data_IF_229371320181
#
_entry.id   IF_229371320181
#
_cell.length_a   1.000
_cell.length_b   1.000
_cell.length_c   1.000
_cell.angle_alpha   90.00
_cell.angle_beta   90.00
_cell.angle_gamma   90.00
#
_symmetry.space_group_name_H-M   'P 1'
#
loop_
_entity.id
_entity.type
_entity.pdbx_description
1 polymer ?
#
# COMPACT_ATOMS: atom_id res chain seq x y z
N UNK A 1 -1.47 76.58 1.46
CA UNK A 1 -1.73 76.16 0.28
C UNK A 1 -0.78 74.86 0.17
N UNK A 2 0.69 75.41 0.25
CA UNK A 2 1.99 74.58 0.14
C UNK A 2 1.95 73.33 1.00
N UNK A 3 1.71 73.42 2.24
CA UNK A 3 1.91 72.36 3.32
C UNK A 3 0.47 71.14 2.54
N UNK A 4 -0.79 71.74 1.86
CA UNK A 4 -0.94 70.38 2.12
C UNK A 4 -0.94 69.81 0.73
N UNK A 5 -0.51 70.63 -0.43
CA UNK A 5 0.69 69.85 -1.03
C UNK A 5 1.39 68.81 -1.25
N UNK A 6 2.14 68.96 -0.20
CA UNK A 6 3.35 68.15 0.25
C UNK A 6 2.95 67.37 1.20
N UNK A 7 1.86 67.34 1.88
CA UNK A 7 1.00 66.26 2.82
C UNK A 7 0.09 65.51 1.66
N UNK A 8 -0.38 65.70 1.03
CA UNK A 8 -1.37 64.93 -0.53
C UNK A 8 0.05 63.91 -1.41
N UNK A 9 1.21 64.81 -1.04
CA UNK A 9 1.94 63.80 -2.03
C UNK A 9 2.83 62.69 -1.07
N UNK A 10 3.14 63.29 -0.30
CA UNK A 10 4.06 62.30 0.89
C UNK A 10 2.17 60.98 1.14
N UNK A 11 1.30 61.21 1.28
CA UNK A 11 0.11 60.34 1.28
C UNK A 11 0.30 59.30 0.32
N UNK A 12 0.11 60.19 -1.67
CA UNK A 12 0.43 59.24 -2.35
C UNK A 12 1.56 58.60 -2.61
N UNK A 13 2.79 59.17 -2.20
CA UNK A 13 4.02 58.32 -1.85
C UNK A 13 4.08 56.71 -1.29
N UNK A 14 3.30 57.26 0.07
CA UNK A 14 2.90 55.77 0.59
C UNK A 14 2.23 55.10 0.50
N UNK A 15 1.01 55.51 -0.05
CA UNK A 15 0.02 54.46 -1.08
C UNK A 15 1.13 53.89 -1.81
N UNK A 16 1.42 54.47 -2.86
CA UNK A 16 2.12 53.56 -3.76
C UNK A 16 3.61 52.76 -3.64
N UNK A 17 4.15 53.15 -2.92
CA UNK A 17 4.90 52.04 -1.91
C UNK A 17 4.48 51.28 -1.45
N UNK A 18 2.95 51.55 -0.61
CA UNK A 18 2.51 50.33 0.00
C UNK A 18 1.78 49.31 -1.26
N UNK A 19 1.22 49.76 -1.76
CA UNK A 19 0.84 48.94 -3.12
C UNK A 19 2.08 47.75 -4.41
N UNK A 20 3.61 48.72 -4.02
CA UNK A 20 4.69 47.88 -4.74
C UNK A 20 5.10 46.81 -3.63
N UNK A 21 4.87 46.99 -2.27
CA UNK A 21 5.62 46.26 -1.78
C UNK A 21 4.21 45.21 -1.43
N UNK A 22 3.15 45.50 -1.26
CA UNK A 22 2.19 44.30 -1.41
C UNK A 22 2.35 43.35 -2.42
N UNK A 23 2.22 44.04 -3.76
CA UNK A 23 1.92 43.28 -5.25
C UNK A 23 3.51 42.63 -4.46
N UNK A 24 4.63 42.53 -4.71
CA UNK A 24 6.20 42.30 -4.74
C UNK A 24 6.57 41.22 -3.71
N UNK A 25 5.45 41.57 -2.46
CA UNK A 25 5.67 40.39 -1.02
C UNK A 25 4.39 39.26 -1.60
N UNK A 26 3.10 39.39 -2.31
CA UNK A 26 2.72 38.44 -3.12
C UNK A 26 2.99 37.55 -3.90
N UNK A 27 3.64 38.33 -5.16
CA UNK A 27 4.51 37.55 -5.67
C UNK A 27 5.75 36.79 -5.34
N UNK A 28 6.45 37.05 -4.60
CA UNK A 28 7.41 36.27 -3.62
C UNK A 28 6.77 35.18 -2.87
N UNK A 29 5.51 35.26 -2.13
CA UNK A 29 4.99 34.16 -1.57
C UNK A 29 4.26 33.17 -2.47
N UNK A 30 3.72 33.80 -3.76
CA UNK A 30 3.20 32.89 -4.80
C UNK A 30 4.29 31.97 -4.89
N UNK A 31 5.57 32.37 -5.12
CA UNK A 31 6.83 31.52 -5.49
C UNK A 31 7.29 31.02 -4.49
N UNK A 32 7.18 31.33 -3.53
CA UNK A 32 7.08 30.39 -2.41
C UNK A 32 6.80 28.68 -2.14
N UNK A 33 4.90 29.18 -1.85
CA UNK A 33 3.94 28.45 -2.08
C UNK A 33 4.10 27.31 -3.13
N UNK A 34 4.87 28.03 -4.35
CA UNK A 34 4.78 27.13 -5.89
C UNK A 34 6.29 26.20 -5.63
N UNK A 35 6.58 26.61 -5.15
CA UNK A 35 8.03 26.16 -4.59
C UNK A 35 8.08 24.57 -3.90
N UNK A 36 7.26 25.10 -2.71
CA UNK A 36 6.95 23.92 -1.68
C UNK A 36 5.71 23.23 -1.99
N UNK A 37 5.04 23.16 -2.73
CA UNK A 37 4.26 22.76 -3.22
C UNK A 37 4.86 21.61 -4.90
N UNK A 38 5.73 21.82 -5.17
CA UNK A 38 6.55 21.50 -6.21
C UNK A 38 7.40 19.85 -5.33
N UNK A 39 8.21 20.36 -4.38
CA UNK A 39 8.79 19.54 -3.57
C UNK A 39 8.07 18.58 -3.25
N UNK A 40 6.61 18.90 -2.77
CA UNK A 40 5.47 18.21 -1.43
C UNK A 40 5.53 17.40 -2.85
N UNK A 41 4.99 17.62 -3.91
CA UNK A 41 4.09 16.47 -5.56
C UNK A 41 5.77 15.51 -5.94
N UNK A 42 6.63 16.35 -5.87
CA UNK A 42 7.86 15.67 -6.60
C UNK A 42 8.32 14.37 -5.30
N UNK A 43 7.97 14.70 -4.00
CA UNK A 43 7.92 13.69 -3.09
C UNK A 43 7.00 12.32 -3.23
N UNK A 44 5.67 13.36 -3.16
CA UNK A 44 4.76 11.97 -3.39
C UNK A 44 4.04 11.08 -4.36
N UNK A 45 4.51 11.78 -5.68
CA UNK A 45 4.51 11.23 -7.21
C UNK A 45 5.38 10.31 -7.45
N UNK A 46 6.50 10.34 -6.50
CA UNK A 46 7.82 9.23 -6.80
C UNK A 46 7.21 7.71 -6.17
N UNK A 47 7.52 7.12 -7.45
CA UNK A 47 6.97 5.38 -7.74
C UNK A 47 8.33 4.59 -6.67
N UNK A 48 7.19 3.48 -6.40
CA UNK A 48 7.96 2.54 -6.34
C UNK A 48 7.41 0.84 -7.38
N UNK A 49 8.29 0.55 -7.98
CA UNK A 49 8.12 -0.56 -8.18
C UNK A 49 7.63 -2.48 -7.85
N UNK A 50 6.67 -3.17 -7.83
CA UNK A 50 6.69 -4.23 -7.89
C UNK A 50 6.90 -5.14 -8.37
N UNK A 51 8.05 -5.79 -8.61
CA UNK A 51 8.54 -6.86 -9.79
C UNK A 51 8.24 -7.75 -9.44
N UNK A 52 7.95 -8.32 -8.14
CA UNK A 52 7.31 -9.74 -8.20
C UNK A 52 6.29 -9.53 -6.80
N UNK A 53 5.35 -10.32 -7.19
CA UNK A 53 4.64 -10.27 -6.37
C UNK A 53 3.60 -11.94 -5.64
N UNK A 54 3.94 -11.93 -4.50
CA UNK A 54 3.42 -13.31 -4.11
C UNK A 54 2.43 -13.10 -3.21
N UNK A 55 1.18 -14.02 -3.63
CA UNK A 55 0.38 -13.96 -2.38
C UNK A 55 -0.49 -15.44 -2.26
N UNK A 56 -0.31 -15.46 -0.64
CA UNK A 56 -0.59 -16.77 -0.52
C UNK A 56 -2.26 -16.56 0.54
N UNK A 57 -2.92 -17.48 -0.14
CA UNK A 57 -5.00 -17.41 1.11
C UNK A 57 -5.17 -18.62 0.26
N UNK A 58 -5.94 -18.53 1.34
CA UNK A 58 -7.51 -19.51 1.34
C UNK A 58 -7.81 -20.00 0.10
N UNK A 59 -7.77 -18.86 -1.10
CA UNK A 59 -8.36 -19.10 -2.63
C UNK A 59 -7.66 -19.17 -3.11
N UNK A 60 -6.00 -19.30 -2.76
CA UNK A 60 -5.15 -19.79 -3.80
C UNK A 60 -3.72 -19.29 -3.51
N UNK A 61 -3.12 -19.64 -4.35
CA UNK A 61 -2.09 -18.84 -4.38
C UNK A 61 -0.92 -18.65 -5.70
N UNK A 62 -1.37 -19.19 -6.65
CA UNK A 62 -0.95 -18.46 -8.06
C UNK A 62 -1.44 -17.67 -8.49
N UNK A 63 -1.07 -17.05 -9.46
CA UNK A 63 -1.61 -15.63 -10.36
C UNK A 63 -3.20 -16.04 -11.02
N UNK A 64 -3.16 -17.13 -11.42
CA UNK A 64 -4.24 -17.37 -12.40
C UNK A 64 -5.69 -17.65 -11.07
N UNK A 65 -5.21 -18.18 -9.65
CA UNK A 65 -6.54 -17.97 -8.70
C UNK A 65 -6.97 -16.52 -8.47
N UNK A 66 -5.56 -15.96 -8.32
CA UNK A 66 -6.14 -14.50 -7.90
C UNK A 66 -6.87 -14.08 -9.35
N UNK A 67 -6.74 -14.09 -10.26
CA UNK A 67 -7.21 -13.73 -11.70
C UNK A 67 -8.71 -14.31 -11.62
N UNK A 68 -8.96 -15.22 -11.07
CA UNK A 68 -10.32 -15.68 -10.86
C UNK A 68 -11.42 -15.07 -9.84
N UNK A 69 -10.37 -14.92 -8.76
CA UNK A 69 -11.14 -14.25 -7.51
C UNK A 69 -11.13 -12.65 -8.19
N UNK A 70 -10.40 -12.06 -8.40
CA UNK A 70 -10.84 -10.70 -9.27
C UNK A 70 -11.63 -10.57 -10.04
N UNK A 71 -12.25 -11.52 -10.95
CA UNK A 71 -13.33 -11.65 -12.06
C UNK A 71 -14.54 -12.00 -11.41
N UNK A 72 -14.01 -12.59 -10.23
CA UNK A 72 -15.38 -13.23 -9.20
C UNK A 72 -15.93 -14.62 -9.86
N UNK A 73 -15.26 -15.19 -10.76
CA UNK A 73 -15.47 -16.76 -11.01
C UNK A 73 -14.88 -17.65 -10.19
N UNK A 74 -13.97 -17.49 -9.09
CA UNK A 74 -14.01 -18.27 -8.23
C UNK A 74 -15.26 -18.28 -6.87
N UNK A 75 -15.15 -19.49 -6.63
CA UNK A 75 -16.10 -19.44 -5.45
C UNK A 75 -15.31 -18.84 -4.07
N UNK A 76 -16.05 -18.66 -2.92
CA UNK A 76 -15.51 -18.58 -2.07
C UNK A 76 -14.49 -19.89 -1.32
N UNK A 77 -14.03 -19.55 -0.41
CA UNK A 77 -13.13 -21.08 0.35
C UNK A 77 -14.29 -21.39 1.21
N UNK A 78 -14.09 -22.55 1.38
CA UNK A 78 -14.55 -23.44 2.44
C UNK A 78 -14.29 -22.94 3.63
N UNK A 79 -15.19 -22.94 4.91
CA UNK A 79 -14.62 -22.70 6.37
C UNK A 79 -14.59 -23.99 6.91
N UNK A 80 -13.73 -23.94 7.58
CA UNK A 80 -13.40 -25.05 8.49
C UNK A 80 -14.12 -24.75 10.40
N UNK A 81 -14.05 -25.91 10.76
CA UNK A 81 -14.09 -25.58 12.07
C UNK A 81 -13.37 -26.25 13.18
N UNK A 82 -12.56 -25.29 13.97
CA UNK A 82 -11.56 -25.64 14.46
C UNK A 82 -11.50 -25.37 16.02
N UNK A 83 -11.42 -25.67 16.73
CA UNK A 83 -11.54 -25.39 18.50
C UNK A 83 -12.01 -24.34 19.41
N UNK A 84 -11.24 -23.13 18.55
CA UNK A 84 -11.52 -21.63 18.99
C UNK A 84 -12.94 -20.99 17.78
N UNK A 85 -13.66 -21.90 16.67
CA UNK A 85 -14.18 -21.31 16.25
C UNK A 85 -14.12 -21.53 14.21
N UNK A 86 -15.12 -20.52 13.50
CA UNK A 86 -14.61 -20.94 12.43
C UNK A 86 -13.44 -20.29 11.71
N UNK A 87 -12.71 -20.57 10.72
CA UNK A 87 -11.65 -20.29 9.83
C UNK A 87 -11.31 -21.04 8.65
N UNK A 88 -10.67 -19.65 7.98
CA UNK A 88 -10.36 -19.96 6.37
C UNK A 88 -9.01 -20.17 6.38
N UNK A 89 -8.32 -21.16 5.95
CA UNK A 89 -7.47 -21.55 6.22
C UNK A 89 -6.38 -22.39 4.56
N UNK A 90 -5.54 -21.84 4.81
CA UNK A 90 -4.81 -22.69 3.59
C UNK A 90 -4.34 -23.71 3.22
N UNK A 91 -4.77 -24.00 2.12
CA UNK A 91 -4.96 -26.09 2.18
C UNK A 91 -4.00 -27.07 2.42
N UNK A 92 -2.29 -26.60 2.24
CA UNK A 92 -1.45 -26.79 2.60
C UNK A 92 -0.63 -26.71 3.81
N UNK A 93 -0.98 -26.13 4.78
CA UNK A 93 -1.14 -26.03 6.50
C UNK A 93 -1.57 -26.90 7.08
N UNK A 94 -1.07 -27.87 7.68
CA UNK A 94 -1.66 -28.60 8.77
C UNK A 94 -1.19 -28.55 10.23
N UNK A 95 -0.73 -27.93 11.09
CA UNK A 95 -0.60 -27.83 11.90
C UNK A 95 -1.68 -26.86 12.73
N UNK A 96 -2.13 -27.21 14.02
CA UNK A 96 -2.93 -26.53 14.87
C UNK A 96 -2.73 -25.41 15.62
N UNK A 97 -1.41 -25.41 15.79
CA UNK A 97 -0.57 -24.15 16.37
C UNK A 97 -0.13 -23.17 15.52
N UNK A 98 -0.95 -21.83 15.96
CA UNK A 98 -0.56 -20.78 14.70
C UNK A 98 0.99 -20.04 14.37
N UNK A 99 1.63 -20.36 15.24
CA UNK A 99 3.25 -19.96 14.77
C UNK A 99 3.58 -20.73 14.13
N UNK A 100 3.46 -22.30 14.45
CA UNK A 100 3.71 -23.04 13.19
C UNK A 100 3.57 -23.06 11.99
N UNK A 101 2.32 -22.97 11.66
CA UNK A 101 1.56 -22.75 10.66
C UNK A 101 2.47 -21.52 9.77
N UNK A 102 2.18 -20.13 10.81
CA UNK A 102 2.96 -18.75 9.93
C UNK A 102 4.58 -19.44 9.29
N UNK A 103 5.22 -20.30 10.00
CA UNK A 103 6.70 -20.67 9.18
C UNK A 103 6.53 -21.57 8.74
N UNK A 104 5.61 -22.42 8.57
CA UNK A 104 5.50 -23.35 7.16
C UNK A 104 4.57 -22.58 5.87
N UNK A 105 4.13 -21.63 6.19
CA UNK A 105 3.34 -20.60 5.17
C UNK A 105 4.61 -19.62 4.79
N UNK A 106 5.63 -19.06 5.44
CA UNK A 106 6.63 -17.97 4.91
C UNK A 106 7.49 -19.14 4.37
N UNK A 107 8.12 -20.62 5.00
CA UNK A 107 8.78 -21.74 3.97
C UNK A 107 8.30 -21.49 2.43
N UNK A 108 6.95 -22.02 2.31
CA UNK A 108 5.73 -22.61 1.06
C UNK A 108 6.01 -21.29 0.09
N UNK A 109 6.06 -20.03 0.75
CA UNK A 109 5.98 -18.60 -0.09
C UNK A 109 7.78 -18.22 -0.87
N UNK A 110 8.64 -19.00 -0.33
CA UNK A 110 10.29 -18.61 -0.90
C UNK A 110 10.54 -20.00 -1.43
N UNK A 111 9.60 -20.60 -1.31
CA UNK A 111 9.81 -22.14 -2.53
C UNK A 111 8.74 -21.69 -3.71
N UNK A 112 7.52 -21.36 -3.12
CA UNK A 112 6.74 -20.83 -4.67
C UNK A 112 7.57 -19.49 -5.65
N UNK A 113 8.55 -18.60 -4.66
CA UNK A 113 9.21 -17.93 -5.32
C UNK A 113 10.03 -17.81 -6.33
N UNK A 114 11.08 -19.21 -5.69
CA UNK A 114 11.87 -20.34 -6.50
C UNK A 114 11.71 -20.53 -8.02
N UNK A 115 9.76 -21.23 -7.64
CA UNK A 115 9.89 -21.66 -8.95
C UNK A 115 9.26 -20.57 -9.81
N UNK A 116 8.70 -19.68 -9.34
CA UNK A 116 7.85 -18.38 -10.18
C UNK A 116 9.09 -17.21 -10.56
N UNK A 117 10.19 -16.79 -9.72
CA UNK A 117 10.47 -16.12 -10.63
C UNK A 117 11.24 -16.30 -11.69
N UNK A 118 11.67 -15.63 -12.67
CA UNK A 118 12.28 -16.01 -14.12
C UNK A 118 13.87 -14.98 -13.84
N UNK A 119 14.14 -13.97 -12.66
CA UNK A 119 15.89 -14.11 -12.26
C UNK A 119 15.93 -14.04 -10.97
N UNK A 120 17.27 -14.42 -10.51
CA UNK A 120 17.64 -14.59 -9.35
C UNK A 120 17.55 -13.10 -8.63
N UNK A 121 16.97 -12.84 -7.12
CA UNK A 121 17.05 -11.18 -7.17
C UNK A 121 18.77 -11.18 -6.63
N UNK A 122 18.82 -10.01 -7.42
CA UNK A 122 20.80 -9.90 -7.84
C UNK A 122 21.20 -8.87 -6.45
N UNK A 123 20.53 -8.23 -5.57
CA UNK A 123 21.28 -7.95 -3.73
C UNK A 123 19.74 -7.39 -3.06
N UNK A 124 19.47 -7.48 -2.10
CA UNK A 124 18.40 -7.06 -1.25
C UNK A 124 19.25 -6.24 -0.38
N UNK A 125 18.61 -4.70 -0.81
CA UNK A 125 19.17 -3.26 0.16
C UNK A 125 18.65 -3.60 1.66
N UNK A 126 17.21 -4.19 1.77
CA UNK A 126 16.15 -3.86 3.35
C UNK A 126 15.11 -4.79 2.78
N UNK A 127 14.71 -5.70 4.29
CA UNK A 127 13.98 -6.09 4.81
C UNK A 127 12.40 -5.52 4.99
N UNK A 128 11.44 -5.43 4.85
CA UNK A 128 10.49 -5.06 5.84
C UNK A 128 9.31 -6.11 6.25
N UNK A 129 9.20 -6.55 7.35
CA UNK A 129 8.54 -7.29 7.57
C UNK A 129 7.37 -7.38 8.56
N UNK A 130 6.11 -8.08 8.42
CA UNK A 130 4.90 -8.38 9.03
C UNK A 130 4.48 -9.47 9.73
N UNK A 131 5.31 -9.80 10.75
CA UNK A 131 4.99 -11.33 11.59
C UNK A 131 6.20 -11.21 13.02
N UNK A 132 6.01 -12.40 13.51
CA UNK A 132 6.98 -12.90 14.70
C UNK A 132 8.05 -12.91 14.23
N UNK A 133 9.31 -12.60 15.63
CA UNK A 133 10.72 -13.49 15.33
C UNK A 133 11.16 -14.27 14.53
N UNK A 134 10.19 -15.50 15.47
CA UNK A 134 10.34 -16.84 15.09
C UNK A 134 10.25 -16.91 13.50
N UNK A 135 9.15 -16.73 12.96
CA UNK A 135 8.54 -16.45 11.25
C UNK A 135 9.43 -15.95 10.76
N UNK A 136 9.98 -14.82 10.94
CA UNK A 136 10.96 -14.22 10.03
C UNK A 136 12.82 -15.18 10.65
N UNK A 137 12.86 -15.67 11.36
CA UNK A 137 13.53 -16.91 11.40
C UNK A 137 13.70 -17.92 10.12
N UNK A 138 12.53 -18.42 10.44
CA UNK A 138 12.21 -19.75 9.48
C UNK A 138 12.30 -19.36 7.79
N UNK A 139 11.77 -17.84 7.44
CA UNK A 139 11.59 -17.39 6.37
C UNK A 139 13.58 -17.21 5.33
N UNK A 140 14.61 -16.28 6.60
CA UNK A 140 15.62 -16.49 6.23
C UNK A 140 16.59 -17.71 6.03
N UNK A 141 16.05 -18.68 7.21
CA UNK A 141 16.33 -20.28 6.87
C UNK A 141 16.31 -20.82 5.64
N UNK A 142 14.91 -20.68 4.91
CA UNK A 142 14.26 -21.31 3.51
C UNK A 142 14.79 -20.28 2.87
N UNK A 143 15.21 -19.22 2.62
CA UNK A 143 15.86 -17.96 1.92
C UNK A 143 17.04 -18.38 1.44
N UNK A 144 18.18 -18.75 2.76
CA UNK A 144 19.57 -19.39 2.75
C UNK A 144 19.63 -20.96 1.89
N UNK A 145 18.68 -21.46 1.98
CA UNK A 145 18.20 -22.83 1.39
C UNK A 145 18.32 -22.85 -0.01
N UNK A 146 16.92 -21.60 -0.31
CA UNK A 146 16.34 -21.39 -1.77
C UNK A 146 17.18 -20.56 -2.55
N UNK A 147 17.89 -19.85 -2.19
CA UNK A 147 18.95 -18.49 -2.80
C UNK A 147 19.95 -18.16 -2.46
N UNK A 148 21.19 -19.43 -1.82
CA UNK A 148 22.22 -19.09 -1.25
C UNK A 148 23.20 -17.95 -1.57
N UNK A 149 22.79 -16.79 -2.77
CA UNK A 149 23.61 -15.68 -2.89
C UNK A 149 22.93 -14.53 -2.61
N UNK A 150 21.83 -14.69 -1.67
CA UNK A 150 21.32 -13.44 -1.27
C UNK A 150 21.29 -13.36 0.19
N UNK A 151 22.24 -12.48 0.63
CA UNK A 151 22.06 -12.79 2.11
C UNK A 151 20.83 -11.64 2.75
N UNK A 152 20.08 -11.87 3.31
CA UNK A 152 19.52 -11.18 4.19
C UNK A 152 19.66 -10.37 5.90
N UNK A 153 19.19 -9.63 6.30
CA UNK A 153 19.80 -9.27 7.16
C UNK A 153 19.25 -9.43 8.72
N UNK A 154 20.00 -9.66 9.49
CA UNK A 154 19.66 -10.30 11.03
C UNK A 154 18.85 -9.22 11.88
N UNK A 155 17.90 -8.69 11.20
CA UNK A 155 16.43 -8.51 11.93
C UNK A 155 16.06 -7.60 11.12
N UNK A 156 14.78 -7.69 10.47
CA UNK A 156 14.08 -7.15 9.73
C UNK A 156 13.53 -6.19 10.09
N UNK A 157 12.93 -4.12 9.23
CA UNK A 157 12.29 -3.60 9.85
C UNK A 157 11.22 -4.43 9.74
N UNK A 158 10.09 -3.24 10.73
CA UNK A 158 8.57 -3.75 10.44
C UNK A 158 7.84 -2.89 9.24
N UNK A 159 7.00 -3.90 9.07
CA UNK A 159 6.13 -3.22 8.13
C UNK A 159 4.95 -2.63 8.61
N UNK A 160 4.66 -1.10 8.70
CA UNK A 160 4.14 -0.15 9.26
C UNK A 160 3.06 0.56 8.53
N UNK A 161 2.63 -0.16 7.20
CA UNK A 161 1.55 0.10 6.41
C UNK A 161 2.15 1.40 5.79
N UNK A 162 1.31 2.59 5.36
CA UNK A 162 1.68 3.33 4.53
C UNK A 162 3.36 4.30 5.05
N UNK A 163 3.45 4.00 6.15
CA UNK A 163 4.85 4.80 6.58
C UNK A 163 6.17 3.82 6.40
N UNK A 164 6.28 2.84 5.68
CA UNK A 164 6.94 1.80 5.04
C UNK A 164 6.78 1.86 3.87
N UNK A 165 5.31 2.34 2.82
CA UNK A 165 5.33 2.94 1.24
C UNK A 165 6.11 3.67 1.44
N UNK A 166 5.92 4.68 1.79
CA UNK A 166 6.69 6.06 1.67
C UNK A 166 8.06 6.07 2.11
N UNK A 167 8.74 5.68 2.84
CA UNK A 167 10.29 4.87 3.16
C UNK A 167 10.90 3.88 2.06
N UNK A 168 10.11 3.13 1.70
CA UNK A 168 10.40 2.66 -0.06
C UNK A 168 10.65 3.48 -1.18
N UNK A 169 9.52 4.95 -1.18
CA UNK A 169 9.46 5.31 -2.23
C UNK A 169 10.87 6.38 -2.00
N UNK A 170 11.19 6.65 -0.87
CA UNK A 170 12.75 7.59 -0.92
C UNK A 170 13.74 6.67 -0.85
N UNK A 171 13.73 5.73 -0.44
CA UNK A 171 14.88 4.75 -0.68
C UNK A 171 15.39 4.47 -2.33
N UNK A 172 14.45 4.30 -3.34
CA UNK A 172 14.37 4.01 -4.64
C UNK A 172 14.74 5.67 -5.22
N UNK A 173 14.23 6.84 -4.49
CA UNK A 173 14.41 7.84 -5.11
C UNK A 173 16.46 8.21 -4.76
N UNK A 174 16.90 7.31 -3.91
CA UNK A 174 18.06 8.32 -3.46
C UNK A 174 19.10 6.97 -4.19
N UNK A 175 18.11 5.54 -4.28
CA UNK A 175 19.19 4.61 -5.62
C UNK A 175 17.85 3.43 -5.95
N UNK A 176 18.18 3.97 -7.61
CA UNK A 176 16.87 3.47 -8.13
C UNK A 176 17.12 1.95 -8.61
N UNK A 177 18.66 1.84 -8.71
CA UNK A 177 19.22 -0.15 -8.94
C UNK A 177 18.98 -0.80 -7.63
N UNK A 178 18.58 -0.07 -6.36
CA UNK A 178 18.19 -0.72 -5.03
C UNK A 178 17.08 -1.36 -5.55
N UNK A 179 16.90 -3.09 -4.56
CA UNK A 179 15.71 -3.94 -4.48
C UNK A 179 15.71 -3.85 -3.18
N UNK A 180 14.63 -4.06 -2.73
CA UNK A 180 13.90 -4.12 -1.45
C UNK A 180 12.91 -5.37 -1.10
N UNK A 181 12.83 -6.05 -0.04
CA UNK A 181 12.22 -7.03 0.46
C UNK A 181 10.73 -6.52 0.80
N UNK A 182 9.95 -6.76 0.67
CA UNK A 182 8.10 -6.48 1.38
C UNK A 182 8.06 -8.17 1.89
N UNK A 183 7.53 -8.49 3.01
CA UNK A 183 6.93 -10.07 3.71
C UNK A 183 5.97 -9.29 4.42
N UNK A 184 5.31 -10.58 4.87
CA UNK A 184 4.28 -10.60 5.61
C UNK A 184 3.74 -11.89 5.79
N UNK A 185 3.42 -12.26 6.95
CA UNK A 185 2.57 -13.35 7.17
C UNK A 185 2.12 -13.49 8.41
N UNK A 186 0.86 -13.83 8.56
CA UNK A 186 -0.27 -13.94 10.02
C UNK A 186 -0.96 -14.87 9.68
N UNK A 187 -1.03 -15.98 10.78
CA UNK A 187 -2.50 -16.79 11.11
C UNK A 187 -3.69 -16.28 12.00
N UNK A 188 -4.19 -16.00 12.18
CA UNK A 188 -5.09 -15.72 13.24
C UNK A 188 -6.07 -16.68 13.58
N UNK A 189 -5.92 -16.48 14.90
CA UNK A 189 -6.57 -16.96 16.02
C UNK A 189 -8.06 -17.42 15.85
N UNK A 190 -8.90 -18.61 15.35
CA UNK A 190 -10.19 -18.66 15.60
C UNK A 190 -10.45 -18.23 17.00
N UNK A 191 -11.79 -17.59 16.74
CA UNK A 191 -12.74 -16.62 17.89
C UNK A 191 -14.17 -17.23 17.67
N UNK A 192 -15.05 -17.82 18.73
CA UNK A 192 -16.22 -18.16 18.90
C UNK A 192 -17.30 -16.85 18.41
N UNK A 193 -17.17 -15.78 19.18
CA UNK A 193 -17.28 -14.64 18.85
C UNK A 193 -17.91 -13.73 17.20
N UNK A 194 -16.37 -14.03 16.52
CA UNK A 194 -16.28 -13.37 15.39
C UNK A 194 -17.34 -13.83 14.70
N UNK A 195 -17.72 -12.84 13.93
CA UNK A 195 -18.77 -12.75 12.36
C UNK A 195 -18.63 -13.92 11.17
N UNK A 196 -17.09 -13.37 11.21
CA UNK A 196 -16.13 -13.62 10.01
C UNK A 196 -15.30 -15.09 10.43
N UNK A 197 -14.71 -15.85 9.58
CA UNK A 197 -13.86 -16.83 9.92
C UNK A 197 -12.66 -16.00 10.11
N UNK A 198 -11.57 -16.64 11.16
CA UNK A 198 -10.34 -16.39 11.27
C UNK A 198 -9.32 -16.51 9.79
N UNK A 199 -8.54 -15.62 9.21
CA UNK A 199 -8.05 -15.79 8.42
C UNK A 199 -6.65 -16.04 7.99
N UNK A 200 -5.68 -16.62 7.61
CA UNK A 200 -4.50 -16.70 7.08
C UNK A 200 -3.93 -16.56 5.76
N UNK A 201 -2.99 -15.81 6.32
CA UNK A 201 -2.29 -15.10 4.65
C UNK A 201 -0.74 -14.80 4.85
N UNK A 202 -0.04 -14.90 3.31
CA UNK A 202 1.14 -14.63 3.37
C UNK A 202 1.93 -13.90 2.29
N UNK A 203 2.24 -12.92 2.26
CA UNK A 203 2.53 -12.32 1.34
C UNK A 203 4.46 -11.67 0.41
N UNK A 204 4.78 -11.90 -0.46
CA UNK A 204 6.19 -11.06 -0.53
C UNK A 204 5.79 -10.45 -2.03
N UNK A 205 6.64 -9.28 -1.81
CA UNK A 205 6.94 -8.15 -3.00
C UNK A 205 8.81 -8.22 -2.92
N UNK A 206 8.98 -8.54 -3.82
CA UNK A 206 10.21 -7.76 -4.37
C UNK A 206 10.38 -6.04 -5.06
N UNK A 207 10.42 -5.14 -4.51
CA UNK A 207 10.33 -3.77 -4.93
C UNK A 207 11.58 -3.25 -5.67
N UNK A 208 11.35 -2.49 -6.12
CA UNK A 208 12.55 -1.75 -7.17
C UNK A 208 11.79 -0.81 -8.76
N UNK A 209 12.79 -0.09 -8.97
CA UNK A 209 12.48 1.09 -9.90
C UNK A 209 11.77 0.26 -11.43
N UNK A 210 12.31 -0.85 -11.90
CA UNK A 210 11.89 -1.31 -13.23
C UNK A 210 11.07 -2.53 -12.68
N UNK A 211 9.96 -2.49 -12.77
CA UNK A 211 8.83 -3.22 -12.37
C UNK A 211 7.67 -3.20 -13.43
N UNK A 212 6.90 -4.19 -13.55
CA UNK A 212 5.43 -4.46 -14.51
C UNK A 212 4.50 -3.44 -14.20
N UNK A 213 4.26 -3.04 -13.06
CA UNK A 213 2.90 -2.23 -12.20
C UNK A 213 3.88 -1.29 -11.15
N UNK A 214 3.61 0.15 -11.17
CA UNK A 214 3.88 1.30 -10.06
C UNK A 214 2.95 1.63 -9.39
N UNK A 215 3.40 2.20 -8.06
CA UNK A 215 2.19 3.04 -7.40
C UNK A 215 3.05 3.90 -6.65
N UNK A 216 2.49 5.24 -6.19
CA UNK A 216 3.71 6.27 -5.27
C UNK A 216 2.99 5.39 -3.99
N UNK A 217 3.75 6.44 -2.84
CA UNK A 217 2.91 6.04 -1.80
C UNK A 217 1.69 6.40 -1.51
N UNK A 218 1.14 5.29 -1.03
CA UNK A 218 0.05 5.85 -0.36
C UNK A 218 -0.75 7.18 0.44
N UNK A 219 -1.97 7.46 0.60
CA UNK A 219 -2.19 8.20 1.04
C UNK A 219 -2.82 7.72 2.15
N UNK A 220 -3.01 9.45 3.79
CA UNK A 220 -3.72 7.95 4.71
C UNK A 220 -4.62 9.00 5.23
N UNK A 221 -6.23 8.17 5.63
CA UNK A 221 -7.20 8.87 6.03
C UNK A 221 -6.88 8.73 7.76
N UNK A 222 -7.45 9.74 8.74
CA UNK A 222 -7.83 10.02 9.71
C UNK A 222 -8.89 10.13 9.95
N UNK A 223 -10.25 9.38 10.45
CA UNK A 223 -11.21 9.21 10.95
C UNK A 223 -11.56 11.06 12.14
N UNK A 224 -10.77 11.28 12.44
CA UNK A 224 -10.73 12.06 13.98
C UNK A 224 -10.15 13.89 12.94
N UNK A 225 -9.46 13.40 11.73
CA UNK A 225 -8.92 14.39 10.69
C UNK A 225 -10.36 15.82 10.26
N UNK A 226 -9.95 16.63 10.01
CA UNK A 226 -11.05 17.09 9.25
C UNK A 226 -11.22 17.48 7.77
N UNK A 227 -9.92 16.71 7.44
CA UNK A 227 -10.01 16.26 5.67
C UNK A 227 -10.99 15.17 5.82
N UNK A 228 -11.74 15.66 4.47
CA UNK A 228 -13.06 14.52 4.05
C UNK A 228 -11.92 13.31 3.18
N UNK A 229 -12.54 12.07 3.51
CA UNK A 229 -11.49 10.73 2.84
C UNK A 229 -11.86 10.71 1.17
N UNK A 230 -13.05 11.45 0.99
CA UNK A 230 -13.29 11.99 -0.66
C UNK A 230 -12.08 12.97 -1.03
N UNK A 231 -11.58 14.01 -0.43
CA UNK A 231 -10.38 14.92 -0.67
C UNK A 231 -9.14 13.88 -0.94
N UNK A 232 -8.88 13.01 -0.06
CA UNK A 232 -7.56 12.06 0.01
C UNK A 232 -8.02 11.16 -1.66
N UNK A 233 -9.10 10.78 -1.53
CA UNK A 233 -8.96 10.12 -2.72
C UNK A 233 -8.94 10.80 -3.99
N UNK A 234 -9.48 12.49 -4.16
CA UNK A 234 -8.91 13.09 -4.96
C UNK A 234 -7.33 12.81 -5.25
N UNK A 235 -6.84 13.34 -3.90
CA UNK A 235 -5.39 13.61 -4.47
C UNK A 235 -4.58 12.28 -4.37
N UNK A 236 -5.11 11.19 -3.98
CA UNK A 236 -4.64 9.73 -4.73
C UNK A 236 -4.42 9.84 -6.24
N UNK A 237 -5.95 10.09 -6.96
CA UNK A 237 -5.72 10.16 -7.95
C UNK A 237 -5.08 11.15 -8.68
N UNK A 238 -4.99 12.45 -8.44
CA UNK A 238 -3.83 13.41 -9.12
C UNK A 238 -2.10 13.10 -8.82
N UNK A 239 -2.08 12.34 -7.85
CA UNK A 239 -0.64 12.00 -7.14
C UNK A 239 -0.31 10.64 -8.23
N UNK A 240 -1.73 10.35 -8.90
CA UNK A 240 -1.12 9.28 -10.11
C UNK A 240 -1.07 9.92 -11.19
N UNK A 241 -1.67 10.82 -11.43
CA UNK A 241 -1.43 11.69 -12.70
C UNK A 241 -2.36 10.93 -13.14
N UNK A 242 -3.90 10.61 -12.77
CA UNK A 242 -4.91 10.30 -13.79
C UNK A 242 -6.22 11.50 -13.51
N UNK A 243 -6.41 10.93 -14.95
CA UNK A 243 -7.95 12.17 -15.14
C UNK A 243 -9.08 11.72 -14.49
N UNK A 244 -9.50 10.34 -14.36
CA UNK A 244 -10.50 9.78 -13.76
C UNK A 244 -10.04 9.07 -12.58
N UNK A 245 -11.16 8.36 -11.46
CA UNK A 245 -11.21 7.46 -10.55
C UNK A 245 -10.94 6.04 -11.25
N UNK A 246 -10.47 5.42 -10.15
CA UNK A 246 -9.96 3.85 -10.87
C UNK A 246 -11.67 3.31 -10.95
N UNK A 247 -11.81 2.51 -12.17
CA UNK A 247 -12.95 1.83 -11.86
C UNK A 247 -12.94 0.58 -11.00
N UNK A 248 -11.88 -0.05 -10.60
CA UNK A 248 -12.03 -1.17 -9.70
C UNK A 248 -10.83 -0.44 -8.52
N UNK A 249 -11.95 -0.33 -7.19
CA UNK A 249 -10.94 -0.55 -6.24
C UNK A 249 -11.03 -1.69 -5.27
N UNK A 250 -10.10 -2.13 -4.67
CA UNK A 250 -9.91 -3.57 -3.97
C UNK A 250 -10.04 -3.26 -2.76
N UNK A 251 -10.63 -4.08 -1.30
CA UNK A 251 -10.79 -3.43 -0.05
C UNK A 251 -11.39 -4.64 0.75
N UNK A 252 -11.46 -4.24 2.09
CA UNK A 252 -12.34 -5.09 3.14
C UNK A 252 -13.56 -4.56 3.37
N UNK A 253 -14.40 -4.90 3.74
CA UNK A 253 -15.56 -3.88 4.43
C UNK A 253 -15.25 -3.37 5.94
N UNK A 254 -15.23 -2.12 5.52
CA UNK A 254 -15.16 -1.33 6.82
C UNK A 254 -16.74 -0.66 7.39
N UNK A 255 -17.54 -1.55 8.17
CA UNK A 255 -19.37 -0.99 8.53
C UNK A 255 -18.57 0.50 9.59
N UNK A 256 -17.66 0.07 10.13
CA UNK A 256 -17.25 1.08 11.45
C UNK A 256 -16.80 2.68 10.85
N UNK A 257 -16.51 2.33 9.37
CA UNK A 257 -16.15 3.54 8.84
C UNK A 257 -16.96 4.01 7.47
N UNK A 258 -18.49 4.58 7.99
CA UNK A 258 -19.14 5.03 7.01
C UNK A 258 -18.76 5.91 5.69
N UNK A 259 -17.28 6.46 5.64
CA UNK A 259 -16.82 7.60 4.69
C UNK A 259 -16.60 6.67 3.64
N UNK A 260 -16.24 5.43 3.82
CA UNK A 260 -15.62 4.60 2.51
C UNK A 260 -16.98 4.28 1.82
N UNK A 261 -18.30 4.61 1.89
CA UNK A 261 -19.74 4.76 0.74
C UNK A 261 -19.28 6.00 0.20
N UNK A 262 -18.88 7.48 0.61
CA UNK A 262 -18.97 8.42 0.34
C UNK A 262 -17.18 9.27 -0.43
N UNK A 263 -16.52 8.53 -0.60
CA UNK A 263 -15.50 8.79 -0.98
C UNK A 263 -15.12 8.68 -2.52
N UNK A 264 -15.78 8.47 -3.42
CA UNK A 264 -16.41 8.70 -4.64
C UNK A 264 -15.79 7.33 -5.62
N UNK A 265 -15.14 6.60 -5.19
CA UNK A 265 -14.27 5.16 -5.51
C UNK A 265 -15.67 3.71 -5.31
N UNK A 266 -15.13 2.85 -6.38
CA UNK A 266 -15.95 2.07 -6.40
C UNK A 266 -15.51 0.78 -5.05
N UNK A 267 -16.74 1.27 -3.87
CA UNK A 267 -16.13 0.11 -2.59
C UNK A 267 -16.96 -0.67 -2.34
N UNK A 268 -17.74 -1.21 -3.36
CA UNK A 268 -18.87 -2.64 -3.30
C UNK A 268 -18.89 -3.73 -3.78
N UNK A 269 -18.01 -3.91 -4.72
CA UNK A 269 -17.75 -4.38 -6.01
C UNK A 269 -16.82 -5.90 -5.72
N UNK A 270 -15.81 -4.82 -5.34
CA UNK A 270 -14.54 -6.19 -5.34
C UNK A 270 -14.18 -6.15 -3.13
N UNK A 271 -14.85 -6.53 -2.83
CA UNK A 271 -15.15 -6.94 -1.31
C UNK A 271 -13.92 -8.08 -0.76
N UNK A 272 -12.77 -7.88 -0.38
CA UNK A 272 -12.51 -9.04 0.08
C UNK A 272 -12.85 -10.36 1.00
N UNK A 273 -13.71 -9.69 2.27
CA UNK A 273 -13.81 -10.76 3.18
C UNK A 273 -14.50 -12.23 3.35
N UNK A 274 -15.00 -12.53 2.05
CA UNK A 274 -15.89 -13.95 1.66
C UNK A 274 -14.27 -14.51 1.78
N UNK A 275 -13.60 -14.25 0.84
CA UNK A 275 -12.29 -15.04 0.40
C UNK A 275 -10.95 -15.40 1.23
N UNK A 276 -11.15 -14.08 2.67
CA UNK A 276 -9.98 -14.02 3.54
C UNK A 276 -10.02 -14.19 5.09
N UNK A 277 -11.88 -14.51 5.17
CA UNK A 277 -12.32 -14.05 6.67
C UNK A 277 -11.77 -12.59 7.54
N UNK A 278 -11.18 -13.03 8.60
CA UNK A 278 -10.59 -11.97 9.07
C UNK A 278 -9.30 -11.91 8.54
N UNK A 279 -8.75 -10.59 7.97
CA UNK A 279 -6.88 -10.61 7.41
C UNK A 279 -5.75 -10.58 8.85
N UNK A 280 -6.43 -9.55 9.89
CA UNK A 280 -5.55 -9.14 10.94
C UNK A 280 -4.83 -8.15 10.13
N UNK A 281 -3.45 -8.10 10.85
CA UNK A 281 -2.71 -6.83 9.96
C UNK A 281 -2.26 -6.98 8.17
N UNK A 282 -2.62 -8.39 7.97
CA UNK A 282 -2.06 -8.38 6.62
C UNK A 282 -3.02 -7.69 5.36
N UNK A 283 -4.01 -6.94 5.78
CA UNK A 283 -5.21 -6.30 4.86
C UNK A 283 -4.87 -5.68 3.78
N UNK A 284 -3.85 -4.31 4.18
CA UNK A 284 -2.94 -3.74 2.96
C UNK A 284 -1.86 -4.40 2.16
N UNK A 285 -1.18 -5.50 2.97
CA UNK A 285 -0.44 -6.70 1.87
C UNK A 285 -1.36 -7.23 1.21
N UNK A 286 -2.52 -7.62 1.24
CA UNK A 286 -3.36 -8.38 0.38
C UNK A 286 -4.08 -7.33 -0.18
N UNK A 287 -4.47 -6.16 -0.29
CA UNK A 287 -5.10 -5.58 -1.02
C UNK A 287 -4.28 -5.36 -1.50
N UNK A 288 -3.21 -4.39 -1.55
CA UNK A 288 -2.27 -3.94 -2.67
C UNK A 288 -1.60 -4.98 -3.67
N UNK A 289 -1.37 -6.14 -2.92
CA UNK A 289 -0.80 -7.61 -4.25
C UNK A 289 -2.06 -8.07 -5.12
N UNK A 290 -3.43 -8.07 -4.97
CA UNK A 290 -4.11 -8.25 -5.31
C UNK A 290 -4.79 -7.00 -6.47
N UNK A 291 -4.83 -5.46 -6.05
CA UNK A 291 -4.82 -4.45 -6.82
C UNK A 291 -3.19 -4.77 -8.13
N UNK A 292 -1.94 -5.01 -7.75
CA UNK A 292 -1.10 -4.51 -7.92
C UNK A 292 -1.43 -6.10 -9.12
N UNK A 293 -1.59 -7.24 -9.27
CA UNK A 293 -1.81 -8.36 -9.77
C UNK A 293 -3.40 -8.13 -11.05
N UNK A 294 -3.87 -7.40 -10.24
CA UNK A 294 -5.24 -6.58 -11.19
C UNK A 294 -4.58 -5.32 -11.91
N UNK A 295 -3.96 -5.10 -11.96
CA UNK A 295 -3.05 -3.89 -13.06
C UNK A 295 -2.38 -4.21 -13.44
N UNK A 296 -1.89 -5.35 -12.92
CA UNK A 296 -0.66 -5.91 -14.16
C UNK A 296 -1.42 -6.84 -15.86
N UNK A 297 -2.51 -7.41 -15.29
CA UNK A 297 -3.19 -7.94 -15.73
C UNK A 297 -4.18 -7.38 -16.71
N UNK A 298 -4.87 -6.88 -16.76
CA UNK A 298 -6.47 -5.83 -17.28
C UNK A 298 -5.52 -4.57 -17.42
N UNK A 299 -4.26 -4.38 -17.29
CA UNK A 299 -3.45 -3.13 -17.93
C UNK A 299 -4.36 -1.52 -17.73
N UNK A 300 -4.55 -1.76 -16.53
CA UNK A 300 -5.70 -0.55 -15.51
C UNK A 300 -5.20 -0.32 -14.60
N UNK A 301 -5.18 1.22 -14.02
CA UNK A 301 -5.43 1.03 -12.74
C UNK A 301 -6.33 1.08 -12.02
N UNK A 302 -5.68 0.47 -10.38
CA UNK A 302 -6.79 -0.01 -9.33
C UNK A 302 -6.15 0.46 -8.65
N UNK A 303 -7.32 1.26 -7.84
CA UNK A 303 -7.56 1.65 -6.28
C UNK A 303 -7.56 0.41 -5.03
N UNK A 304 -7.22 0.66 -3.63
CA UNK A 304 -6.74 0.01 -2.80
C UNK A 304 -7.01 0.94 -1.79
N UNK A 305 -7.81 -0.04 -0.86
CA UNK A 305 -8.25 0.93 0.89
C UNK A 305 -7.80 -0.28 1.68
N UNK A 306 -6.98 -0.26 2.78
CA UNK A 306 -6.85 -0.91 3.80
C UNK A 306 -6.84 0.08 5.08
N UNK A 307 -7.13 -0.73 6.43
CA UNK A 307 -6.80 -0.28 7.36
C UNK A 307 -5.11 -0.04 7.34
N UNK A 308 -5.07 0.56 8.61
CA UNK A 308 -3.07 1.39 8.79
C UNK A 308 -2.74 0.81 10.48
N UNK A 309 -2.08 0.83 10.66
CA UNK A 309 -1.34 0.50 11.64
C UNK A 309 -1.09 1.96 12.71
N UNK A 310 -0.55 3.32 12.12
CA UNK A 310 -0.74 4.32 12.31
C UNK A 310 -1.86 5.35 12.34
N UNK A 311 -2.82 4.94 11.24
CA UNK A 311 -4.15 6.18 10.35
C UNK A 311 -5.02 5.17 10.00
N UNK A 312 -6.16 5.67 10.48
CA UNK A 312 -7.64 4.93 9.91
C UNK A 312 -7.69 4.05 9.27
N UNK A 313 -7.61 4.73 7.80
CA UNK A 313 -7.34 4.14 6.48
C UNK A 313 -5.90 4.36 5.98
N UNK A 314 -5.36 3.50 5.06
CA UNK A 314 -4.32 3.84 3.71
C UNK A 314 -4.98 3.37 2.83
N UNK A 315 -4.99 4.07 1.45
CA UNK A 315 -5.15 4.03 0.00
C UNK A 315 -4.79 4.40 -0.96
N UNK A 316 -4.79 3.98 -1.88
CA UNK A 316 -3.67 4.51 -3.19
C UNK A 316 -4.30 3.83 -4.38
N UNK A 317 -3.28 3.84 -5.60
CA UNK A 317 -3.59 3.16 -6.72
C UNK A 317 -2.34 2.43 -7.63
N UNK A 318 -2.74 1.53 -7.68
CA UNK A 318 -1.66 0.70 -8.52
C UNK A 318 -1.63 0.61 -10.46
N UNK A 319 -0.83 1.10 -10.61
CA UNK A 319 -1.25 1.16 -12.41
C UNK A 319 0.16 0.77 -12.94
N UNK A 320 -0.35 0.38 -14.20
CA UNK A 320 1.02 -0.22 -15.18
C UNK A 320 1.72 0.39 -15.12
N UNK A 321 3.34 0.43 -15.39
CA UNK A 321 4.44 0.87 -15.98
C UNK A 321 4.53 1.43 -17.10
N UNK A 322 4.80 2.82 -17.15
CA UNK A 322 4.89 3.41 -18.55
C UNK A 322 3.09 3.87 -19.32
N UNK A 323 1.86 3.27 -18.49
CA UNK A 323 1.03 3.31 -18.80
C UNK A 323 0.53 3.38 -17.84
N UNK A 324 0.29 5.35 -17.80
CA UNK A 324 -1.29 5.79 -17.02
C UNK A 324 -1.54 7.07 -17.51
#
# INVERSE_FOLDING_TARGET
MWLALVFIGFLWLCRLLYFRFSSHHAIAWQRNVRYEQNLWWEEHQSLIGLKDILLLGPAGAETMDWQRVLRRIQRPPVERHETGGKTLRIARTFSADSQEREQQLVRALVMQWKTTSRDMPQAISRCFFLGDAAVWSAFRAQMHDAFPGVNLPDQPEPWEGEATLARLTALLREDAKSQHLVVGCVSCPASPDSLLPAGESAALWLVGADAPVVMPRGEFYDASASDPLRNICERAVTQCELDEDPATCILFSHPQIPQVNECGWNTTHNLQDNYWGIPGSMEPLIVISLAALYAQNEAQPCGWISTDPQHTLALGIVKPHGKG
#
